data_IF_866909969979
#
_entry.id   IF_866909969979
#
_cell.length_a   1.000
_cell.length_b   1.000
_cell.length_c   1.000
_cell.angle_alpha   90.00
_cell.angle_beta   90.00
_cell.angle_gamma   90.00
#
_symmetry.space_group_name_H-M   'P 1'
#
loop_
_entity.id
_entity.type
_entity.pdbx_description
1 polymer ?
#
# COMPACT_ATOMS: atom_id res chain seq x y z
N UNK A 1 7.98 1.36 5.54
CA UNK A 1 7.78 0.09 4.45
C UNK A 1 8.69 -1.09 4.22
N UNK A 2 8.27 -2.22 3.80
CA UNK A 2 9.34 -2.79 3.62
C UNK A 2 9.79 -3.91 2.04
N UNK A 3 10.24 -4.74 1.58
CA UNK A 3 10.23 -4.97 0.58
C UNK A 3 11.07 -6.65 1.00
N UNK A 4 10.31 -7.75 0.73
CA UNK A 4 11.65 -8.98 1.02
C UNK A 4 10.99 -9.75 -0.52
N UNK A 5 11.93 -10.74 -0.80
CA UNK A 5 11.82 -11.74 -1.63
C UNK A 5 11.18 -12.70 -1.15
N UNK A 6 9.82 -13.08 -1.85
CA UNK A 6 8.66 -14.51 -1.08
C UNK A 6 9.05 -15.48 -1.62
N UNK A 7 9.53 -15.48 -3.00
CA UNK A 7 10.54 -16.95 -3.69
C UNK A 7 11.03 -16.74 -4.63
N UNK A 8 11.46 -17.81 -5.94
CA UNK A 8 12.67 -17.23 -7.42
C UNK A 8 11.61 -16.51 -7.69
N UNK A 9 10.17 -16.01 -7.81
CA UNK A 9 9.81 -15.33 -8.65
C UNK A 9 8.76 -14.07 -8.11
N UNK A 10 8.78 -13.96 -6.78
CA UNK A 10 7.84 -13.38 -6.62
C UNK A 10 8.37 -12.09 -5.08
N UNK A 11 7.94 -11.01 -5.41
CA UNK A 11 8.56 -10.06 -4.05
C UNK A 11 7.40 -10.15 -3.10
N UNK A 12 7.33 -9.51 -2.04
CA UNK A 12 6.26 -9.39 -0.92
C UNK A 12 6.92 -7.80 -0.23
N UNK A 13 5.81 -7.19 -0.33
CA UNK A 13 6.07 -5.45 -0.04
C UNK A 13 5.06 -5.22 1.11
N UNK A 14 5.45 -4.92 2.31
CA UNK A 14 4.64 -4.34 3.31
C UNK A 14 4.86 -2.76 3.50
N UNK A 15 3.45 -2.02 3.41
CA UNK A 15 3.27 -0.69 3.56
C UNK A 15 2.61 -0.53 4.76
N UNK A 16 2.56 0.45 5.61
CA UNK A 16 1.89 1.32 6.36
C UNK A 16 1.85 2.32 6.23
N UNK A 17 0.38 3.22 6.89
CA UNK A 17 0.08 4.08 7.03
C UNK A 17 -0.72 4.27 8.59
N UNK A 18 0.59 5.55 8.95
CA UNK A 18 -0.50 6.05 10.70
C UNK A 18 -0.55 7.35 10.63
N UNK A 19 -1.81 7.74 11.02
CA UNK A 19 -1.59 9.49 11.12
C UNK A 19 -2.42 9.19 12.29
N UNK A 20 -2.28 10.29 13.50
CA UNK A 20 -2.95 11.00 14.72
C UNK A 20 -2.92 12.33 14.48
N UNK A 21 -4.02 12.60 15.50
CA UNK A 21 -4.42 14.18 15.79
C UNK A 21 -2.79 14.53 16.44
N UNK A 22 -2.68 15.67 16.17
CA UNK A 22 -1.65 16.77 16.73
C UNK A 22 -1.99 17.04 18.65
N UNK A 23 -1.64 17.19 19.30
CA UNK A 23 -1.29 17.74 20.21
C UNK A 23 -1.63 19.41 20.61
N UNK A 24 -2.65 19.72 20.95
CA UNK A 24 -3.38 21.06 21.00
C UNK A 24 -4.17 21.41 19.73
N UNK A 25 -4.33 20.33 18.96
CA UNK A 25 -5.57 20.56 17.85
C UNK A 25 -7.09 21.28 18.40
N UNK A 26 -6.78 20.75 19.68
CA UNK A 26 -8.53 21.28 19.86
C UNK A 26 -9.32 19.88 19.71
N UNK A 27 -10.93 20.16 19.93
CA UNK A 27 -11.87 19.29 19.37
C UNK A 27 -11.81 19.15 17.74
N UNK A 28 -12.07 18.33 17.64
CA UNK A 28 -11.35 17.86 15.88
C UNK A 28 -12.77 17.12 15.54
N UNK A 29 -12.53 16.60 14.27
CA UNK A 29 -13.53 15.55 13.67
C UNK A 29 -13.57 14.27 14.40
N UNK A 30 -14.15 13.89 14.59
CA UNK A 30 -14.33 11.99 14.87
C UNK A 30 -14.55 12.06 16.22
N UNK A 31 -14.56 13.20 17.57
CA UNK A 31 -14.56 13.27 18.60
C UNK A 31 -12.88 12.51 18.99
N UNK A 32 -12.24 12.68 18.11
CA UNK A 32 -10.67 12.22 18.43
C UNK A 32 -10.23 13.06 19.67
N UNK A 33 -9.52 12.31 20.81
CA UNK A 33 -8.96 13.67 21.64
C UNK A 33 -7.29 13.54 20.86
N UNK A 34 -6.58 14.80 21.27
CA UNK A 34 -4.79 14.80 21.11
C UNK A 34 -4.60 13.78 21.36
N UNK A 35 -3.29 13.37 20.40
CA UNK A 35 -2.28 12.28 20.71
C UNK A 35 -3.53 10.56 19.71
N UNK A 36 -4.42 10.70 19.53
CA UNK A 36 -5.23 9.67 19.30
C UNK A 36 -4.59 9.26 17.70
N UNK A 37 -4.56 8.26 17.44
CA UNK A 37 -4.63 7.35 16.24
C UNK A 37 -5.94 7.54 15.42
N UNK A 38 -6.14 8.22 14.02
CA UNK A 38 -6.83 8.19 13.02
C UNK A 38 -6.73 7.30 12.57
N UNK A 39 -6.21 6.80 11.60
CA UNK A 39 -5.52 5.88 9.97
C UNK A 39 -4.49 5.08 11.62
N UNK A 40 -4.84 3.50 11.00
CA UNK A 40 -3.61 2.73 11.27
C UNK A 40 -3.98 1.47 10.45
N UNK A 41 -3.08 1.92 9.14
CA UNK A 41 -3.53 0.40 7.53
C UNK A 41 -2.02 -0.17 7.28
N UNK A 42 -2.66 -1.09 7.15
CA UNK A 42 -1.21 -1.79 6.27
C UNK A 42 -1.55 -2.88 5.14
N UNK A 43 -0.78 -2.52 4.29
CA UNK A 43 -0.89 -3.19 2.86
C UNK A 43 -0.19 -4.01 2.47
N UNK A 44 -0.41 -4.80 1.97
CA UNK A 44 0.53 -5.86 1.77
C UNK A 44 0.43 -6.68 0.32
N UNK A 45 1.66 -6.07 -0.45
CA UNK A 45 1.14 -6.59 -1.96
C UNK A 45 2.14 -7.50 -2.04
N UNK A 46 2.01 -8.79 -2.73
CA UNK A 46 2.91 -9.68 -3.63
C UNK A 46 2.91 -9.41 -5.06
N UNK A 47 4.16 -9.56 -5.12
CA UNK A 47 4.37 -8.96 -7.09
C UNK A 47 4.80 -9.89 -7.58
N UNK A 48 4.80 -10.80 -8.77
CA UNK A 48 5.92 -11.11 -9.59
C UNK A 48 6.80 -10.66 -10.35
N UNK A 49 7.86 -11.05 -10.40
CA UNK A 49 9.23 -10.82 -11.33
C UNK A 49 9.05 -11.48 -12.56
N UNK A 50 9.68 -11.27 -13.56
CA UNK A 50 9.71 -9.51 -14.14
C UNK A 50 9.06 -8.86 -14.22
N UNK A 51 7.28 -9.18 -14.50
CA UNK A 51 6.99 -7.88 -14.88
C UNK A 51 6.08 -7.59 -13.96
N UNK A 52 6.21 -7.25 -12.50
CA UNK A 52 5.87 -6.36 -11.73
C UNK A 52 4.27 -6.73 -11.65
N UNK A 53 3.85 -7.61 -12.18
CA UNK A 53 2.28 -7.77 -11.75
C UNK A 53 1.48 -8.05 -10.40
N UNK A 54 0.77 -7.27 -10.01
CA UNK A 54 0.26 -7.88 -8.63
C UNK A 54 -0.42 -8.72 -8.20
N UNK A 55 -0.27 -9.93 -8.14
CA UNK A 55 -0.94 -11.35 -7.94
C UNK A 55 -1.79 -11.56 -6.61
N UNK A 56 -1.34 -10.82 -5.44
CA UNK A 56 -2.35 -10.87 -3.98
C UNK A 56 -2.39 -9.52 -3.15
N UNK A 57 -3.41 -8.94 -2.80
CA UNK A 57 -3.44 -7.83 -1.77
C UNK A 57 -3.82 -8.36 -1.05
N UNK A 58 -3.52 -8.00 -0.05
CA UNK A 58 -4.13 -7.32 1.53
C UNK A 58 -3.91 -6.12 2.20
N UNK A 59 -5.18 -6.24 2.93
CA UNK A 59 -4.57 -4.82 3.70
C UNK A 59 -5.60 -5.25 5.43
N UNK A 60 -5.37 -4.20 5.97
CA UNK A 60 -5.83 -4.25 7.61
C UNK A 60 -6.02 -2.83 7.83
N UNK A 61 -7.20 -2.32 8.22
CA UNK A 61 -7.08 -1.01 8.99
C UNK A 61 -7.60 -1.69 10.72
N UNK A 62 -6.28 -1.23 11.09
CA UNK A 62 -6.48 -1.14 12.58
C UNK A 62 -7.35 -0.24 13.06
N UNK A 63 -7.23 1.06 12.98
CA UNK A 63 -8.08 2.00 13.45
C UNK A 63 -8.07 2.82 11.89
N UNK A 64 -9.57 3.72 12.17
CA UNK A 64 -9.94 4.06 10.72
C UNK A 64 -11.39 4.89 11.67
N UNK A 65 -11.58 6.49 10.91
CA UNK A 65 -12.41 7.47 11.81
C UNK A 65 -14.23 6.98 11.11
N UNK A 66 -14.39 5.90 10.38
CA UNK A 66 -15.62 6.09 10.04
C UNK A 66 -15.80 4.41 9.81
N UNK A 67 -16.70 3.81 10.50
CA UNK A 67 -17.30 2.55 10.46
C UNK A 67 -17.06 1.69 9.15
N UNK A 68 -17.55 2.41 8.00
CA UNK A 68 -17.43 2.01 6.38
C UNK A 68 -16.00 1.69 5.78
N UNK A 69 -15.40 2.30 6.74
CA UNK A 69 -13.88 2.53 6.05
C UNK A 69 -13.37 1.04 5.87
N UNK A 70 -13.71 -0.19 6.53
CA UNK A 70 -13.11 -1.44 5.66
C UNK A 70 -13.58 -1.82 4.84
N UNK A 71 -14.93 -1.24 4.44
CA UNK A 71 -15.61 -1.59 3.10
C UNK A 71 -14.95 -1.18 1.94
N UNK A 72 -13.65 -0.72 2.16
CA UNK A 72 -12.60 0.07 1.02
C UNK A 72 -11.93 -1.43 0.89
N UNK A 73 -11.32 -2.17 1.49
CA UNK A 73 -10.49 -3.52 1.48
C UNK A 73 -10.49 -4.29 0.62
N UNK A 74 -11.92 -4.88 0.46
CA UNK A 74 -12.63 -5.76 -0.70
C UNK A 74 -12.12 -5.38 -1.85
N UNK A 75 -12.69 -4.10 -2.39
CA UNK A 75 -12.32 -3.72 -3.80
C UNK A 75 -10.65 -3.31 -4.08
N UNK A 76 -10.23 -3.46 -3.50
CA UNK A 76 -8.20 -3.71 -3.37
C UNK A 76 -8.31 -5.31 -4.55
N UNK A 77 -9.00 -6.21 -4.36
CA UNK A 77 -8.92 -7.48 -5.04
C UNK A 77 -9.10 -6.32 -6.33
N UNK A 78 -8.97 -5.70 -6.98
CA UNK A 78 -9.47 -5.07 -8.36
C UNK A 78 -7.94 -4.96 -8.82
N UNK A 79 -7.36 -4.47 -7.79
CA UNK A 79 -5.37 -4.30 -8.22
C UNK A 79 -4.56 -5.86 -9.03
N UNK A 80 -5.40 -7.10 -8.09
CA UNK A 80 -4.52 -7.49 -8.67
C UNK A 80 -4.71 -8.14 -10.34
N UNK A 81 -3.42 -8.44 -10.88
CA UNK A 81 -3.77 -8.40 -12.97
C UNK A 81 -2.95 -7.06 -13.27
N UNK A 82 -2.57 -5.82 -12.05
CA UNK A 82 -2.20 -5.12 -12.57
C UNK A 82 -0.53 -5.16 -12.91
N UNK A 83 -0.33 -4.16 -13.53
CA UNK A 83 1.41 -4.18 -13.52
C UNK A 83 1.96 -3.05 -12.64
N UNK A 84 2.84 -2.80 -11.85
CA UNK A 84 3.52 -1.79 -11.17
C UNK A 84 4.63 -1.38 -12.36
N UNK A 85 5.19 -1.98 -13.33
CA UNK A 85 6.06 -1.15 -13.97
C UNK A 85 5.94 -0.40 -14.96
N UNK A 86 4.35 -0.76 -15.21
CA UNK A 86 3.94 0.54 -16.43
C UNK A 86 2.32 0.83 -16.09
N UNK A 87 1.99 2.33 -16.12
CA UNK A 87 0.89 2.73 -15.99
C UNK A 87 0.14 2.57 -14.73
N UNK A 88 0.56 2.19 -13.54
CA UNK A 88 0.49 1.78 -12.61
C UNK A 88 -0.39 2.96 -11.93
N UNK A 89 -0.19 4.20 -11.66
CA UNK A 89 -0.90 5.50 -10.99
C UNK A 89 -2.25 5.80 -12.10
N UNK A 90 -1.96 5.55 -13.08
CA UNK A 90 -3.26 5.78 -14.12
C UNK A 90 -4.48 4.68 -13.57
N UNK A 91 -3.83 3.63 -14.09
CA UNK A 91 -4.61 2.39 -13.86
C UNK A 91 -5.37 2.08 -12.38
N UNK A 92 -4.83 2.51 -10.88
CA UNK A 92 -5.04 2.76 -9.93
C UNK A 92 -6.12 3.46 -9.81
N UNK A 93 -6.12 4.87 -9.77
CA UNK A 93 -7.17 6.01 -9.93
C UNK A 93 -8.28 5.42 -10.94
N UNK A 94 -8.21 5.10 -11.99
CA UNK A 94 -9.19 4.69 -12.74
C UNK A 94 -10.02 3.30 -11.80
N UNK A 95 -9.19 2.39 -11.50
CA UNK A 95 -10.00 1.33 -10.82
C UNK A 95 -10.67 1.49 -9.65
N UNK A 96 -9.61 1.83 -8.29
CA UNK A 96 -9.57 2.08 -6.94
C UNK A 96 -9.87 3.80 -6.51
N UNK A 97 -9.61 5.01 -7.41
CA UNK A 97 -9.47 6.12 -7.05
C UNK A 97 -10.92 6.91 -7.14
N UNK A 98 -10.94 8.02 -6.38
CA UNK A 98 -11.68 9.41 -6.05
C UNK A 98 -13.02 8.39 -5.27
N UNK A 99 -14.50 8.11 -5.47
CA UNK A 99 -15.33 7.54 -5.07
C UNK A 99 -15.23 6.12 -5.06
N UNK A 100 -14.20 5.39 -5.83
CA UNK A 100 -14.34 4.16 -5.55
C UNK A 100 -13.61 3.22 -4.19
N UNK A 101 -12.72 3.94 -4.08
CA UNK A 101 -11.98 3.50 -2.53
C UNK A 101 -11.81 4.82 -1.48
N UNK A 102 -10.81 4.07 -0.57
CA UNK A 102 -10.02 5.13 0.15
C UNK A 102 -9.16 6.21 -0.16
N UNK A 103 -9.26 6.85 -0.08
CA UNK A 103 -8.40 8.09 -0.34
C UNK A 103 -6.51 7.70 0.01
N UNK A 104 -6.53 7.56 1.59
CA UNK A 104 -5.78 6.91 2.43
C UNK A 104 -4.84 5.33 2.15
N UNK A 105 -5.70 4.51 1.39
CA UNK A 105 -5.28 3.52 0.69
C UNK A 105 -4.53 3.84 -0.51
N UNK A 106 -5.47 4.29 -1.22
CA UNK A 106 -4.62 4.89 -2.39
C UNK A 106 -3.71 5.52 -2.39
N UNK A 107 -3.42 5.98 -1.41
CA UNK A 107 -1.75 7.08 -1.27
C UNK A 107 -0.95 6.20 -1.00
N UNK A 108 -1.28 5.49 0.43
CA UNK A 108 -0.23 3.61 0.38
C UNK A 108 0.07 3.58 -0.44
N UNK A 109 -0.59 2.96 -1.25
CA UNK A 109 -0.43 1.76 -2.27
C UNK A 109 -0.01 2.90 -3.77
N UNK A 110 0.11 4.06 -3.79
CA UNK A 110 1.16 4.86 -4.91
C UNK A 110 2.06 4.94 -4.21
N UNK A 111 2.70 4.85 -2.77
CA UNK A 111 3.33 4.91 -2.27
C UNK A 111 4.70 3.86 -2.16
N UNK A 112 3.50 2.97 -2.50
CA UNK A 112 4.53 1.48 -2.07
C UNK A 112 4.95 0.90 -4.16
N UNK A 113 5.07 1.70 -5.00
CA UNK A 113 5.10 1.31 -6.12
C UNK A 113 6.39 1.68 -6.30
N UNK A 114 7.24 3.20 -6.49
CA UNK A 114 8.45 2.60 -6.63
C UNK A 114 9.51 2.07 -5.52
N UNK A 115 8.85 1.74 -3.92
CA UNK A 115 9.38 0.60 -3.37
C UNK A 115 9.73 -0.62 -4.42
N UNK A 116 8.65 -1.02 -4.79
CA UNK A 116 8.61 -2.45 -5.40
C UNK A 116 9.85 -2.28 -6.31
N UNK A 117 9.64 -1.21 -7.29
CA UNK A 117 10.37 -0.96 -8.50
C UNK A 117 12.01 -1.03 -8.03
N UNK A 118 12.49 -0.72 -6.82
CA UNK A 118 13.90 -0.38 -6.62
C UNK A 118 14.49 -1.90 -5.58
N UNK A 119 12.91 -2.41 -4.89
CA UNK A 119 13.51 -3.53 -4.55
C UNK A 119 13.68 -4.75 -5.14
N UNK A 120 13.15 -5.02 -6.64
CA UNK A 120 13.55 -5.91 -7.73
C UNK A 120 14.89 -5.92 -7.99
N UNK A 121 15.76 -5.04 -8.31
CA UNK A 121 17.23 -5.31 -8.54
C UNK A 121 17.75 -5.88 -7.09
N UNK A 122 17.72 -5.65 -5.97
CA UNK A 122 18.45 -6.61 -4.84
C UNK A 122 18.09 -7.82 -4.58
N UNK A 123 16.94 -8.24 -4.68
CA UNK A 123 15.89 -9.41 -4.66
C UNK A 123 16.13 -10.61 -5.37
N UNK A 124 16.68 -10.12 -6.72
CA UNK A 124 16.63 -10.64 -8.09
C UNK A 124 17.79 -11.34 -8.91
N UNK A 125 18.85 -9.78 -8.65
CA UNK A 125 20.11 -9.94 -9.14
C UNK A 125 21.43 -10.92 -8.17
N UNK A 126 22.12 -11.53 -8.53
CA UNK A 126 22.92 -11.92 -7.78
C UNK A 126 24.11 -11.41 -8.02
N UNK A 127 24.19 -10.45 -7.15
CA UNK A 127 25.63 -9.33 -7.16
C UNK A 127 27.04 -10.43 -7.45
N UNK A 128 27.71 -9.81 -8.77
CA UNK A 128 28.16 -9.82 -9.14
C UNK A 128 29.31 -9.02 -8.36
N UNK A 129 30.09 -9.52 -7.71
CA UNK A 129 31.33 -8.87 -7.33
C UNK A 129 31.90 -8.29 -7.87
N UNK A 130 31.88 -6.53 -7.45
CA UNK A 130 32.43 -5.95 -8.29
C UNK A 130 34.62 -5.99 -8.28
N UNK A 131 35.04 -6.31 -8.71
CA UNK A 131 36.63 -6.31 -9.05
C UNK A 131 37.04 -4.86 -8.26
#
# INVERSE_FOLDING_TARGET
MDARRADDAALEVRGRLVDERPQGAGVGWFGAVNGSIIHDMRVTLRVRHPDLVITAVAAEMASHPYSVCPDAVEPLQQLVGLSIARGFTRALNERFGRQLGCAHLSALIQAMAPVVRQAVGPAFREYEAIP
#
